data_IF_773223877951
#
_entry.id   IF_773223877951
#
_cell.length_a   1.000
_cell.length_b   1.000
_cell.length_c   1.000
_cell.angle_alpha   90.00
_cell.angle_beta   90.00
_cell.angle_gamma   90.00
#
_symmetry.space_group_name_H-M   'P 1'
#
loop_
_entity.id
_entity.type
_entity.pdbx_description
1 polymer ?
#
# COMPACT_ATOMS: atom_id res chain seq x y z
N UNK A 1 39.15 -21.57 49.59
CA UNK A 1 38.25 -21.34 48.12
C UNK A 1 37.16 -22.58 49.03
N UNK A 2 36.20 -21.55 49.07
CA UNK A 2 34.36 -22.09 49.32
C UNK A 2 33.75 -21.07 49.97
N UNK A 3 33.08 -20.37 49.04
CA UNK A 3 31.90 -19.16 49.62
C UNK A 3 30.78 -20.13 50.22
N UNK A 4 30.70 -19.76 51.28
CA UNK A 4 28.75 -19.51 52.37
C UNK A 4 28.19 -18.79 51.12
N UNK A 5 27.41 -19.68 50.06
CA UNK A 5 26.37 -19.36 49.84
C UNK A 5 25.02 -18.73 50.96
N UNK A 6 24.70 -17.94 50.85
CA UNK A 6 23.51 -17.37 51.50
C UNK A 6 22.46 -17.99 50.48
N UNK A 7 21.21 -18.48 50.72
CA UNK A 7 19.96 -18.94 49.39
C UNK A 7 18.99 -17.64 49.91
N UNK A 8 18.60 -16.87 49.19
CA UNK A 8 17.74 -16.14 48.98
C UNK A 8 16.08 -16.75 48.81
N UNK A 9 15.57 -16.40 49.37
CA UNK A 9 13.79 -17.14 48.94
C UNK A 9 13.69 -16.55 47.91
N UNK A 10 13.08 -17.78 46.81
CA UNK A 10 12.49 -17.58 46.11
C UNK A 10 11.15 -16.82 46.16
N UNK A 11 10.89 -16.50 44.91
CA UNK A 11 9.20 -15.37 44.73
C UNK A 11 8.43 -16.05 45.93
N UNK A 12 8.19 -14.90 46.70
CA UNK A 12 7.05 -14.91 47.41
C UNK A 12 5.44 -15.30 47.00
N UNK A 13 4.88 -16.37 47.36
CA UNK A 13 3.93 -17.00 47.08
C UNK A 13 2.76 -15.72 46.72
N UNK A 14 2.41 -14.97 45.75
CA UNK A 14 1.58 -13.84 45.69
C UNK A 14 0.03 -13.90 45.84
N UNK A 15 -0.30 -15.32 45.87
CA UNK A 15 -1.91 -15.49 46.57
C UNK A 15 -2.47 -15.66 48.24
N UNK A 16 -1.31 -15.19 48.81
CA UNK A 16 -1.07 -14.93 50.55
C UNK A 16 -1.18 -13.65 50.77
N UNK A 17 -0.78 -12.82 49.77
CA UNK A 17 -0.45 -11.55 49.89
C UNK A 17 -1.98 -10.77 49.39
N UNK A 18 -2.84 -11.45 48.87
CA UNK A 18 -3.89 -10.63 48.32
C UNK A 18 -4.87 -10.53 49.86
N UNK A 19 -4.41 -11.04 50.81
CA UNK A 19 -5.34 -11.55 51.86
C UNK A 19 -4.46 -10.55 53.27
N UNK A 20 -3.66 -9.53 53.11
CA UNK A 20 -3.39 -9.06 53.55
C UNK A 20 -2.49 -7.37 52.96
N UNK A 21 -2.53 -6.73 53.68
CA UNK A 21 -2.43 -4.63 53.07
C UNK A 21 -0.91 -4.84 53.46
N UNK A 22 -0.07 -4.73 52.58
CA UNK A 22 1.41 -4.53 52.43
C UNK A 22 1.96 -3.25 51.79
N UNK A 23 2.93 -2.54 53.16
CA UNK A 23 3.41 -1.23 53.67
C UNK A 23 4.59 -1.72 53.13
N UNK A 24 5.46 -1.16 51.74
CA UNK A 24 6.77 -1.13 51.65
C UNK A 24 7.89 0.15 51.82
N UNK A 25 8.52 0.38 52.70
CA UNK A 25 9.35 1.45 53.12
C UNK A 25 10.88 0.99 52.46
N UNK A 26 10.83 1.72 51.88
CA UNK A 26 12.55 1.92 51.29
C UNK A 26 13.70 2.63 50.96
N UNK A 27 14.50 2.71 51.24
CA UNK A 27 15.81 3.26 51.76
C UNK A 27 15.79 3.99 50.76
N UNK A 28 16.13 5.56 49.91
CA UNK A 28 16.74 6.81 49.17
C UNK A 28 18.26 5.98 48.24
N UNK A 29 18.04 4.62 47.99
CA UNK A 29 19.21 4.64 47.20
C UNK A 29 18.19 4.20 45.56
N UNK A 30 18.84 5.57 44.39
CA UNK A 30 18.48 5.39 43.07
C UNK A 30 18.22 4.11 42.40
N UNK A 31 18.77 3.29 42.93
CA UNK A 31 18.70 1.99 42.17
C UNK A 31 17.55 0.89 42.67
N UNK A 32 16.83 1.12 43.64
CA UNK A 32 16.22 0.33 44.47
C UNK A 32 14.69 0.57 44.36
N UNK A 33 14.65 2.12 44.31
CA UNK A 33 13.20 2.56 44.79
C UNK A 33 12.57 2.30 42.97
N UNK A 34 12.58 2.34 41.69
CA UNK A 34 12.04 1.87 40.72
C UNK A 34 11.63 0.43 40.91
N UNK A 35 12.93 -0.72 41.18
CA UNK A 35 12.20 -1.71 41.05
C UNK A 35 10.98 -2.19 41.96
N UNK A 36 11.00 -1.34 42.95
CA UNK A 36 10.26 -1.81 43.99
C UNK A 36 8.66 -1.53 44.40
N UNK A 37 8.98 0.01 43.12
CA UNK A 37 7.80 0.59 42.81
C UNK A 37 6.96 -0.30 41.49
N UNK A 38 7.40 -1.04 40.91
CA UNK A 38 7.51 -2.08 39.84
C UNK A 38 6.51 -2.98 40.07
N UNK A 39 7.25 -3.64 41.46
CA UNK A 39 6.44 -4.65 42.17
C UNK A 39 5.53 -4.71 43.22
N UNK A 40 5.31 -3.11 43.53
CA UNK A 40 3.95 -2.63 43.87
C UNK A 40 2.77 -2.67 43.11
N UNK A 41 3.35 -2.14 41.47
CA UNK A 41 1.94 -2.73 40.50
C UNK A 41 1.46 -3.75 40.44
N UNK A 42 2.34 -4.81 40.72
CA UNK A 42 1.89 -6.08 40.42
C UNK A 42 1.16 -6.77 41.85
N UNK A 43 1.09 -6.03 42.89
CA UNK A 43 0.35 -6.66 44.05
C UNK A 43 -0.59 -5.59 44.29
N UNK A 44 -2.19 -5.77 44.09
CA UNK A 44 -3.51 -4.90 44.10
C UNK A 44 -3.71 -4.39 45.68
N UNK A 45 -3.12 -3.54 46.27
CA UNK A 45 -3.34 -2.84 47.61
C UNK A 45 -1.70 -3.04 48.45
N UNK A 46 -1.07 -2.96 47.24
CA UNK A 46 0.72 -2.30 47.60
C UNK A 46 1.30 -0.72 47.54
N UNK A 47 1.24 -0.33 48.74
CA UNK A 47 2.24 1.27 48.55
C UNK A 47 3.76 1.07 48.88
N UNK A 48 3.99 2.00 48.53
CA UNK A 48 5.59 2.02 48.66
C UNK A 48 6.07 3.28 48.70
N UNK A 49 6.98 4.03 50.22
CA UNK A 49 7.65 5.04 50.18
C UNK A 49 8.90 5.22 50.51
N UNK A 50 9.58 6.25 50.50
CA UNK A 50 10.86 6.58 50.64
C UNK A 50 11.52 6.85 52.35
N UNK A 51 12.13 6.00 52.10
CA UNK A 51 12.53 6.07 53.87
C UNK A 51 13.84 6.68 54.01
N UNK A 52 14.31 7.44 54.93
CA UNK A 52 15.30 8.48 55.38
C UNK A 52 16.48 7.37 55.76
N UNK A 53 17.53 7.96 55.76
CA UNK A 53 18.85 6.65 56.35
C UNK A 53 18.54 6.69 58.04
N UNK A 54 18.14 7.84 58.80
CA UNK A 54 17.97 7.59 59.90
C UNK A 54 16.56 7.10 60.47
N UNK A 55 15.57 6.38 59.28
CA UNK A 55 14.44 6.37 59.50
C UNK A 55 13.25 7.13 60.33
N UNK A 56 13.92 8.78 60.34
CA UNK A 56 13.67 9.24 60.91
C UNK A 56 11.73 9.62 60.31
N UNK A 57 11.30 9.13 59.46
CA UNK A 57 9.87 10.00 58.38
C UNK A 57 9.43 8.49 58.63
N UNK A 58 9.76 7.31 59.41
CA UNK A 58 8.54 5.99 59.39
C UNK A 58 7.49 5.79 59.78
N UNK A 59 7.05 7.13 60.43
CA UNK A 59 5.98 7.32 61.31
C UNK A 59 4.88 7.77 59.89
N UNK A 60 5.72 9.05 59.71
CA UNK A 60 4.72 9.92 58.41
C UNK A 60 4.26 9.00 57.26
N UNK A 61 5.66 8.33 57.26
CA UNK A 61 5.10 7.01 55.53
C UNK A 61 4.27 5.88 56.28
N UNK A 62 3.95 5.63 57.50
CA UNK A 62 3.09 4.53 58.09
C UNK A 62 1.18 5.21 57.66
N UNK A 63 1.36 6.46 58.47
CA UNK A 63 0.62 7.88 58.48
C UNK A 63 -0.07 7.59 56.70
N UNK A 64 0.73 7.98 56.16
CA UNK A 64 0.48 8.55 55.00
C UNK A 64 -0.01 7.47 53.86
N UNK A 65 0.61 5.88 54.24
CA UNK A 65 0.46 4.86 53.50
C UNK A 65 -0.89 4.01 53.89
N UNK A 66 -1.66 4.54 54.89
CA UNK A 66 -2.83 4.17 55.61
C UNK A 66 -3.58 4.90 55.38
N UNK A 67 -3.75 6.57 55.27
CA UNK A 67 -4.65 7.48 54.38
C UNK A 67 -4.78 6.75 53.06
N UNK A 68 -3.32 6.47 52.28
CA UNK A 68 -4.03 6.50 50.76
C UNK A 68 -4.90 5.25 50.82
N UNK A 69 -4.58 4.01 51.54
CA UNK A 69 -5.09 2.46 51.32
C UNK A 69 -6.50 3.04 51.58
N UNK A 70 -7.14 3.93 52.87
CA UNK A 70 -8.49 4.22 52.96
C UNK A 70 -9.22 4.76 51.78
N UNK A 71 -8.27 5.61 51.30
CA UNK A 71 -9.10 6.33 50.00
C UNK A 71 -9.14 5.78 48.61
N UNK A 72 -8.66 4.42 48.55
CA UNK A 72 -8.95 3.71 47.52
C UNK A 72 -9.95 2.38 47.90
N UNK A 73 -10.75 2.30 47.20
CA UNK A 73 -11.37 0.66 47.51
C UNK A 73 -11.96 0.18 45.79
N UNK A 74 -10.55 -1.02 46.24
CA UNK A 74 -11.14 -2.13 44.70
C UNK A 74 -11.60 -2.98 45.08
N UNK A 75 -12.80 -3.95 44.27
CA UNK A 75 -13.60 -5.13 44.32
C UNK A 75 -12.66 -6.05 43.90
N UNK A 76 -12.87 -7.36 44.63
CA UNK A 76 -12.19 -8.61 43.98
C UNK A 76 -13.39 -9.81 43.82
N UNK A 77 -13.17 -10.54 42.64
CA UNK A 77 -14.34 -11.45 42.30
C UNK A 77 -13.77 -13.10 42.78
N UNK A 78 -14.63 -13.61 43.33
CA UNK A 78 -14.09 -14.83 44.31
C UNK A 78 -14.95 -15.85 43.68
N UNK A 79 -14.93 -17.21 43.18
CA UNK A 79 -15.93 -18.19 42.85
C UNK A 79 -15.74 -18.84 41.31
N UNK A 80 -16.94 -19.49 41.23
CA UNK A 80 -17.38 -19.84 40.29
C UNK A 80 -17.63 -18.61 38.82
N UNK A 81 -16.45 -18.02 37.92
CA UNK A 81 -16.94 -17.19 37.47
C UNK A 81 -16.84 -17.83 35.90
N UNK A 82 -16.92 -19.15 35.66
CA UNK A 82 -16.25 -19.26 34.03
C UNK A 82 -17.60 -19.52 33.39
N UNK A 83 -17.78 -18.43 32.05
CA UNK A 83 -18.67 -18.42 31.06
C UNK A 83 -19.74 -17.00 31.70
N UNK A 84 -19.70 -16.66 32.77
CA UNK A 84 -20.50 -15.17 33.13
C UNK A 84 -19.70 -14.10 32.82
N UNK A 85 -20.16 -13.48 32.13
CA UNK A 85 -19.51 -12.03 31.96
C UNK A 85 -19.99 -10.73 33.04
N UNK A 86 -19.29 -10.57 33.65
CA UNK A 86 -19.24 -9.43 34.95
C UNK A 86 -18.92 -8.37 34.16
N UNK A 87 -19.74 -7.19 34.52
CA UNK A 87 -19.65 -6.04 34.24
C UNK A 87 -19.63 -4.92 35.64
N UNK A 88 -18.59 -3.61 35.76
CA UNK A 88 -18.48 -3.26 36.85
C UNK A 88 -18.67 -1.95 36.69
N UNK A 89 -19.62 -1.10 37.16
CA UNK A 89 -19.63 0.31 36.85
C UNK A 89 -19.36 1.47 38.64
N UNK A 90 -18.27 2.09 38.48
CA UNK A 90 -17.72 2.62 39.59
C UNK A 90 -18.41 3.95 39.79
N UNK A 91 -19.18 3.76 41.13
CA UNK A 91 -20.25 5.66 40.78
C UNK A 91 -19.27 5.80 42.33
N UNK A 92 -18.35 6.88 42.23
CA UNK A 92 -18.04 7.70 42.94
C UNK A 92 -18.59 8.86 43.59
N UNK A 93 -18.33 9.69 45.23
CA UNK A 93 -18.96 11.17 45.41
C UNK A 93 -19.32 11.74 44.22
N UNK A 94 -18.54 12.23 43.57
CA UNK A 94 -18.71 12.80 42.06
C UNK A 94 -20.37 13.16 41.54
N UNK A 95 -20.76 11.22 41.48
CA UNK A 95 -21.90 11.34 40.53
C UNK A 95 -21.89 10.73 39.09
N UNK A 96 -20.67 10.62 38.57
CA UNK A 96 -19.82 10.63 37.36
C UNK A 96 -19.91 9.04 37.53
N UNK A 97 -20.60 8.14 36.67
CA UNK A 97 -20.35 6.44 36.34
C UNK A 97 -18.94 6.76 35.22
N UNK A 98 -18.06 5.97 35.84
CA UNK A 98 -16.68 5.53 35.36
C UNK A 98 -17.02 4.12 34.61
N UNK A 99 -16.93 3.98 33.51
CA UNK A 99 -17.30 2.73 32.72
C UNK A 99 -15.85 2.21 32.72
N UNK A 100 -15.87 0.59 32.86
CA UNK A 100 -14.67 -0.47 32.43
C UNK A 100 -13.71 -0.82 32.82
N UNK A 101 -14.00 -0.25 34.30
CA UNK A 101 -12.56 -0.97 34.87
C UNK A 101 -13.14 -2.45 35.15
N UNK A 102 -11.80 -3.19 34.66
CA UNK A 102 -11.71 -4.63 34.69
C UNK A 102 -12.71 -5.63 33.58
N UNK A 103 -12.12 -5.57 32.60
CA UNK A 103 -12.43 -6.63 31.15
C UNK A 103 -11.49 -6.59 30.73
N UNK A 104 -10.61 -8.24 29.84
CA UNK A 104 -11.11 -8.94 28.96
C UNK A 104 -11.10 -10.31 28.66
N UNK A 105 -11.63 -10.89 28.35
CA UNK A 105 -11.97 -12.51 27.70
C UNK A 105 -10.99 -13.40 27.29
N UNK A 106 -11.29 -14.40 27.48
CA UNK A 106 -11.25 -16.03 26.30
C UNK A 106 -12.34 -16.67 26.97
N UNK A 107 -13.13 -17.08 25.86
CA UNK A 107 -14.61 -17.97 26.47
C UNK A 107 -14.06 -19.19 25.81
N UNK A 108 -14.50 -20.26 26.53
CA UNK A 108 -14.80 -22.25 26.45
C UNK A 108 -16.16 -22.37 27.05
N UNK A 109 -16.84 -23.24 26.08
CA UNK A 109 -18.74 -23.34 26.03
C UNK A 109 -18.48 -24.70 26.63
N UNK A 110 -18.50 -24.95 28.27
CA UNK A 110 -18.55 -26.26 28.69
C UNK A 110 -19.52 -26.12 30.04
N UNK A 111 -20.77 -26.87 30.08
CA UNK A 111 -21.61 -26.94 31.28
C UNK A 111 -22.08 -25.80 32.08
N UNK A 112 -23.18 -25.36 31.70
CA UNK A 112 -24.40 -24.73 32.41
C UNK A 112 -25.33 -25.07 33.03
N UNK A 113 -25.48 -26.31 34.08
CA UNK A 113 -26.34 -27.47 34.55
C UNK A 113 -26.45 -27.29 36.40
N UNK A 114 -25.50 -26.39 37.08
CA UNK A 114 -25.14 -26.31 37.99
C UNK A 114 -25.65 -24.83 38.79
N UNK A 115 -26.37 -24.61 40.04
CA UNK A 115 -25.98 -23.19 40.65
C UNK A 115 -24.51 -22.97 41.29
N UNK A 116 -24.35 -21.81 40.51
CA UNK A 116 -22.89 -21.33 41.05
C UNK A 116 -22.48 -20.56 42.01
N UNK A 117 -21.49 -20.31 43.02
CA UNK A 117 -21.51 -19.75 44.08
C UNK A 117 -20.32 -18.38 43.89
N UNK A 118 -20.81 -17.44 43.69
CA UNK A 118 -19.79 -15.94 43.41
C UNK A 118 -19.42 -14.95 44.43
N UNK A 119 -18.93 -14.52 44.74
CA UNK A 119 -18.17 -13.66 46.36
C UNK A 119 -17.83 -12.53 45.78
N UNK A 120 -18.16 -11.37 46.23
CA UNK A 120 -17.94 -9.90 45.40
C UNK A 120 -17.34 -9.51 47.01
N UNK A 121 -15.76 -8.76 46.81
CA UNK A 121 -15.27 -8.42 48.77
C UNK A 121 -14.77 -7.31 47.91
N UNK A 122 -14.56 -6.66 48.90
CA UNK A 122 -13.30 -5.20 48.77
C UNK A 122 -12.29 -5.77 49.30
N UNK A 123 -10.98 -5.52 48.84
CA UNK A 123 -9.75 -5.77 49.10
C UNK A 123 -9.08 -4.90 50.52
N UNK A 124 -9.12 -6.05 51.58
CA UNK A 124 -8.10 -5.97 52.31
C UNK A 124 -9.80 -5.54 53.49
N UNK A 125 -10.95 -6.04 53.34
CA UNK A 125 -12.02 -5.92 54.15
C UNK A 125 -12.61 -7.22 54.21
N UNK A 126 -13.42 -7.30 55.37
CA UNK A 126 -14.01 -8.54 55.94
C UNK A 126 -15.51 -9.06 55.04
N UNK A 127 -16.07 -7.84 55.04
CA UNK A 127 -17.47 -7.66 54.55
C UNK A 127 -17.00 -8.29 52.70
N UNK A 128 -18.03 -8.74 52.58
CA UNK A 128 -18.06 -9.69 51.31
C UNK A 128 -19.77 -9.78 50.92
N UNK A 129 -20.01 -9.96 50.06
CA UNK A 129 -21.65 -10.07 49.13
C UNK A 129 -21.51 -11.30 48.52
N UNK A 130 -22.54 -12.57 48.77
CA UNK A 130 -22.66 -13.61 48.18
C UNK A 130 -23.75 -13.81 47.25
N UNK A 131 -23.44 -13.87 46.09
CA UNK A 131 -24.50 -14.20 44.67
C UNK A 131 -24.60 -15.47 44.75
N UNK A 132 -25.85 -15.77 44.60
CA UNK A 132 -25.98 -17.72 44.09
C UNK A 132 -26.72 -17.62 43.10
N UNK A 133 -26.10 -17.63 41.61
CA UNK A 133 -26.72 -17.55 40.19
C UNK A 133 -27.29 -19.48 40.52
N UNK A 134 -28.53 -19.03 40.11
CA UNK A 134 -29.12 -20.64 39.43
C UNK A 134 -29.91 -20.36 37.90
N UNK A 135 -29.29 -21.02 36.67
CA UNK A 135 -29.66 -21.15 35.71
C UNK A 135 -31.56 -21.71 35.04
N UNK A 136 -32.24 -20.84 35.19
CA UNK A 136 -33.51 -21.66 34.24
C UNK A 136 -33.42 -21.85 33.08
N UNK A 137 -32.89 -23.29 33.01
CA UNK A 137 -33.14 -24.01 31.37
C UNK A 137 -34.38 -24.47 31.40
N UNK A 138 -35.41 -25.06 31.97
CA UNK A 138 -36.22 -25.54 31.75
C UNK A 138 -37.69 -24.85 31.46
N UNK A 139 -38.49 -25.13 30.39
CA UNK A 139 -39.45 -24.37 30.17
C UNK A 139 -40.62 -25.19 30.97
N UNK A 140 -41.62 -24.25 31.51
CA UNK A 140 -43.02 -25.14 32.45
C UNK A 140 -43.72 -26.47 31.18
N UNK A 141 -43.81 -25.75 30.14
CA UNK A 141 -44.31 -26.74 28.78
C UNK A 141 -43.44 -28.37 29.60
N UNK A 142 -42.08 -28.44 29.44
CA UNK A 142 -41.64 -29.28 29.56
C UNK A 142 -42.24 -30.47 30.93
N UNK A 143 -42.72 -30.16 31.61
CA UNK A 143 -43.31 -30.94 32.98
C UNK A 143 -44.28 -32.26 32.26
N UNK A 144 -44.91 -31.55 31.03
CA UNK A 144 -46.09 -32.37 30.40
C UNK A 144 -45.76 -33.28 29.31
N UNK A 145 -45.62 -34.13 28.95
CA UNK A 145 -45.15 -34.72 27.98
C UNK A 145 -46.25 -35.91 27.36
N UNK A 146 -47.08 -35.50 26.22
CA UNK A 146 -48.04 -36.32 25.81
C UNK A 146 -47.24 -37.53 24.69
N UNK A 147 -47.09 -38.45 25.33
CA UNK A 147 -46.44 -40.09 24.72
C UNK A 147 -46.99 -40.27 23.30
N UNK A 148 -46.68 -40.51 22.44
CA UNK A 148 -47.95 -41.53 21.25
C UNK A 148 -48.80 -40.68 21.11
N UNK A 149 -48.53 -38.78 20.94
CA UNK A 149 -49.56 -37.77 20.97
C UNK A 149 -50.19 -38.04 19.30
N UNK A 150 -51.43 -38.29 19.14
CA UNK A 150 -52.50 -38.05 17.95
C UNK A 150 -51.72 -37.21 16.85
N UNK A 151 -51.16 -36.23 17.99
CA UNK A 151 -51.10 -34.77 16.94
C UNK A 151 -49.66 -34.98 15.81
N UNK A 152 -48.91 -36.17 16.27
CA UNK A 152 -47.68 -36.41 15.82
C UNK A 152 -47.74 -37.40 15.18
N UNK A 153 -48.70 -37.50 13.98
CA UNK A 153 -48.79 -38.89 13.19
C UNK A 153 -49.65 -39.87 13.92
N UNK A 154 -50.71 -39.93 14.46
CA UNK A 154 -51.43 -40.75 15.32
C UNK A 154 -50.47 -41.80 15.88
N UNK A 155 -49.54 -41.37 16.37
CA UNK A 155 -48.92 -42.05 17.78
C UNK A 155 -47.29 -42.23 17.29
N UNK A 156 -46.52 -41.65 16.50
CA UNK A 156 -45.48 -41.89 15.75
C UNK A 156 -44.30 -41.14 16.49
N UNK A 157 -45.09 -40.52 17.33
CA UNK A 157 -44.23 -39.53 18.03
C UNK A 157 -44.91 -38.74 19.32
N UNK A 158 -43.75 -38.16 20.43
CA UNK A 158 -44.24 -37.44 21.55
C UNK A 158 -44.56 -35.89 21.63
N UNK A 159 -45.74 -35.23 21.89
CA UNK A 159 -45.40 -34.12 21.66
C UNK A 159 -45.49 -33.06 23.25
N UNK A 160 -44.19 -32.64 22.62
CA UNK A 160 -43.94 -31.61 23.96
C UNK A 160 -43.63 -30.20 23.59
N UNK A 161 -44.28 -28.92 24.02
CA UNK A 161 -44.29 -27.70 24.36
C UNK A 161 -44.77 -27.05 22.27
N UNK A 162 -45.59 -27.96 21.97
CA UNK A 162 -46.11 -27.43 20.44
C UNK A 162 -45.18 -28.06 19.30
N UNK A 163 -44.48 -28.97 20.00
CA UNK A 163 -43.63 -29.47 18.95
C UNK A 163 -43.77 -30.63 19.07
N UNK A 164 -43.67 -32.03 18.10
CA UNK A 164 -43.50 -33.54 17.82
C UNK A 164 -42.00 -34.02 17.89
N UNK A 165 -41.69 -34.42 19.33
CA UNK A 165 -40.32 -35.66 19.25
C UNK A 165 -41.13 -37.05 18.31
N UNK A 166 -40.30 -37.13 17.52
CA UNK A 166 -41.11 -38.75 16.81
C UNK A 166 -40.31 -39.97 16.96
N UNK A 167 -40.76 -40.73 16.73
CA UNK A 167 -40.31 -42.22 17.53
C UNK A 167 -38.87 -42.49 16.53
N UNK A 168 -37.90 -43.75 17.00
CA UNK A 168 -37.35 -43.94 16.12
C UNK A 168 -37.63 -44.63 14.25
N UNK A 169 -37.02 -43.86 13.52
CA UNK A 169 -37.79 -44.41 12.12
C UNK A 169 -38.48 -43.42 11.65
N UNK A 170 -39.31 -42.50 12.38
CA UNK A 170 -39.68 -41.41 11.98
C UNK A 170 -39.36 -39.97 11.96
N UNK A 171 -39.53 -39.37 11.12
CA UNK A 171 -39.01 -37.62 10.96
C UNK A 171 -40.67 -36.88 10.08
N UNK A 172 -40.04 -35.46 10.63
CA UNK A 172 -40.99 -34.58 10.10
C UNK A 172 -41.62 -33.61 11.40
N UNK A 173 -42.40 -32.71 10.74
CA UNK A 173 -42.60 -31.69 11.83
C UNK A 173 -43.71 -32.00 12.63
N UNK A 174 -44.69 -32.95 12.23
CA UNK A 174 -45.57 -33.93 12.54
C UNK A 174 -45.28 -35.28 12.72
N UNK A 175 -43.81 -36.01 12.37
CA UNK A 175 -43.99 -37.20 12.25
C UNK A 175 -44.15 -38.36 11.07
N UNK A 176 -44.49 -37.37 9.68
CA UNK A 176 -45.59 -37.87 8.66
C UNK A 176 -44.55 -38.77 7.97
N UNK A 177 -42.99 -38.70 7.71
CA UNK A 177 -42.33 -39.58 7.09
C UNK A 177 -41.73 -40.62 7.94
N UNK A 178 -41.90 -41.88 7.19
CA UNK A 178 -41.44 -43.16 7.60
C UNK A 178 -40.13 -43.69 7.42
N UNK A 179 -38.99 -44.18 7.61
CA UNK A 179 -37.69 -45.20 7.12
C UNK A 179 -38.36 -45.71 5.35
N UNK A 180 -39.56 -46.23 5.26
CA UNK A 180 -40.11 -47.22 4.43
C UNK A 180 -39.66 -45.95 2.99
N UNK A 181 -40.77 -44.92 3.31
CA UNK A 181 -40.53 -43.22 2.26
C UNK A 181 -39.60 -42.95 1.44
N UNK A 182 -38.53 -43.54 2.36
CA UNK A 182 -36.84 -42.27 2.20
C UNK A 182 -36.02 -43.35 1.48
N UNK A 183 -35.79 -43.08 0.22
CA UNK A 183 -34.27 -43.43 -0.40
C UNK A 183 -33.42 -42.77 0.12
N UNK A 184 -32.58 -42.60 0.59
CA UNK A 184 -31.57 -41.52 1.17
C UNK A 184 -30.85 -40.66 0.15
N UNK A 185 -30.68 -41.73 -1.09
CA UNK A 185 -30.55 -40.67 -2.51
C UNK A 185 -31.33 -39.43 -2.23
N UNK A 186 -32.11 -39.47 -2.17
CA UNK A 186 -33.26 -38.08 -2.47
C UNK A 186 -32.58 -37.03 -2.17
N UNK A 187 -32.23 -37.07 -1.37
CA UNK A 187 -30.77 -35.90 -1.09
C UNK A 187 -29.87 -35.76 -1.22
N UNK A 188 -29.31 -36.61 -2.28
CA UNK A 188 -27.98 -36.30 -2.81
C UNK A 188 -27.85 -35.83 -4.38
N UNK A 189 -26.77 -34.92 -4.75
CA UNK A 189 -26.65 -34.54 -6.20
C UNK A 189 -26.07 -36.09 -6.66
N UNK A 190 -25.44 -36.54 -6.27
CA UNK A 190 -25.06 -37.53 -6.91
C UNK A 190 -24.13 -38.51 -5.67
N UNK A 191 -24.28 -39.87 -5.86
CA UNK A 191 -23.99 -40.95 -5.09
C UNK A 191 -22.73 -40.95 -4.13
N UNK A 192 -21.88 -40.16 -4.67
CA UNK A 192 -20.76 -39.99 -3.90
C UNK A 192 -20.36 -38.61 -2.96
N UNK A 193 -21.61 -37.75 -3.68
CA UNK A 193 -21.66 -36.17 -2.54
C UNK A 193 -22.01 -36.68 -1.38
N UNK A 194 -22.43 -35.80 0.06
CA UNK A 194 -22.78 -36.25 1.25
C UNK A 194 -24.45 -35.27 0.95
N UNK A 195 -24.99 -36.15 1.60
CA UNK A 195 -27.10 -35.58 1.93
C UNK A 195 -26.42 -34.14 1.92
N UNK A 196 -27.35 -33.71 1.31
CA UNK A 196 -27.89 -32.23 1.13
C UNK A 196 -26.08 -30.83 1.08
N UNK A 197 -25.19 -31.31 0.10
CA UNK A 197 -24.06 -31.05 0.16
C UNK A 197 -23.15 -30.97 1.94
N UNK A 198 -23.80 -31.35 2.76
CA UNK A 198 -23.03 -31.14 4.10
C UNK A 198 -23.71 -29.98 4.66
N UNK A 199 -24.32 -29.16 3.73
CA UNK A 199 -24.80 -27.80 4.47
C UNK A 199 -26.23 -27.82 4.89
N UNK A 200 -27.01 -28.61 4.78
CA UNK A 200 -28.22 -28.75 5.43
C UNK A 200 -28.84 -29.94 6.24
N UNK A 201 -29.85 -29.98 5.98
CA UNK A 201 -30.43 -31.50 7.09
C UNK A 201 -31.70 -31.52 6.02
N UNK A 202 -31.57 -33.23 5.55
CA UNK A 202 -32.26 -33.74 4.62
C UNK A 202 -33.51 -34.18 5.35
N UNK A 203 -34.74 -33.78 5.23
CA UNK A 203 -36.32 -33.93 5.65
C UNK A 203 -37.02 -34.40 4.59
N UNK A 204 -37.39 -35.42 4.98
CA UNK A 204 -38.63 -35.87 4.16
C UNK A 204 -37.99 -36.69 2.54
N UNK A 205 -36.64 -36.46 2.08
CA UNK A 205 -36.12 -36.25 0.67
C UNK A 205 -36.13 -34.82 0.20
N UNK A 206 -36.39 -34.21 0.93
CA UNK A 206 -35.75 -32.43 0.63
C UNK A 206 -34.84 -32.24 1.29
N UNK A 207 -33.71 -30.99 0.89
CA UNK A 207 -32.96 -30.17 1.98
C UNK A 207 -33.41 -29.12 2.30
N UNK A 208 -33.07 -29.40 3.75
CA UNK A 208 -33.28 -27.67 4.40
C UNK A 208 -31.82 -27.16 4.72
N UNK A 209 -31.92 -25.76 4.08
CA UNK A 209 -30.36 -25.37 4.11
C UNK A 209 -29.73 -24.82 5.52
N UNK A 210 -28.80 -25.08 6.03
CA UNK A 210 -28.54 -24.50 7.59
C UNK A 210 -28.55 -22.53 6.76
N UNK A 211 -28.18 -21.99 7.87
CA UNK A 211 -29.00 -20.53 8.02
C UNK A 211 -26.90 -20.60 8.35
N UNK A 212 -26.50 -19.33 7.77
CA UNK A 212 -25.08 -18.69 7.78
C UNK A 212 -24.79 -17.50 8.33
N UNK A 213 -24.30 -17.02 9.03
CA UNK A 213 -23.89 -15.37 9.28
C UNK A 213 -23.23 -14.88 8.11
N UNK A 214 -22.70 -15.72 7.20
CA UNK A 214 -22.57 -14.79 6.09
C UNK A 214 -22.91 -14.78 4.89
N UNK A 215 -24.31 -15.25 4.66
CA UNK A 215 -25.07 -15.16 3.51
C UNK A 215 -26.07 -16.18 3.56
N UNK A 216 -26.81 -16.41 2.39
CA UNK A 216 -27.85 -17.62 2.17
C UNK A 216 -26.99 -18.95 1.51
N UNK A 217 -27.43 -19.91 1.90
CA UNK A 217 -27.15 -21.39 1.56
C UNK A 217 -28.56 -21.68 0.43
N UNK A 218 -28.78 -22.02 -1.06
CA UNK A 218 -29.61 -22.33 -1.03
C UNK A 218 -29.69 -23.39 -2.55
N UNK A 219 -30.88 -23.71 -3.07
CA UNK A 219 -30.29 -24.87 -4.45
C UNK A 219 -31.51 -26.25 -3.53
N UNK A 220 -32.08 -27.22 -4.16
CA UNK A 220 -32.38 -28.51 -4.32
C UNK A 220 -31.55 -29.34 -3.27
N UNK A 221 -30.25 -28.95 -3.27
CA UNK A 221 -29.42 -29.72 -2.19
C UNK A 221 -28.71 -29.20 -1.35
N UNK A 222 -28.91 -27.48 -1.11
CA UNK A 222 -27.61 -26.99 -0.25
C UNK A 222 -26.62 -26.66 -1.07
N UNK A 223 -26.31 -26.47 -2.07
CA UNK A 223 -25.28 -26.61 -2.90
C UNK A 223 -24.94 -25.40 -3.37
N UNK A 224 -25.60 -24.33 -3.23
CA UNK A 224 -25.24 -22.66 -3.82
C UNK A 224 -25.49 -22.12 -2.31
N UNK A 225 -24.59 -21.05 -2.36
CA UNK A 225 -24.13 -19.83 -1.74
C UNK A 225 -24.53 -18.35 -2.46
N UNK A 226 -24.79 -17.26 -2.00
CA UNK A 226 -24.00 -16.53 -2.55
C UNK A 226 -23.12 -15.08 -1.68
N UNK A 227 -22.26 -16.37 -0.83
CA UNK A 227 -21.09 -15.14 -0.46
C UNK A 227 -19.71 -16.25 -0.78
N UNK A 228 -19.79 -17.14 -1.50
CA UNK A 228 -18.05 -17.59 -2.13
C UNK A 228 -18.02 -17.09 -3.47
N UNK A 229 -18.74 -16.56 -4.06
CA UNK A 229 -17.90 -16.00 -5.39
C UNK A 229 -16.46 -15.14 -5.31
N UNK A 230 -15.86 -14.80 -6.24
CA UNK A 230 -14.50 -14.03 -6.57
C UNK A 230 -14.76 -12.97 -5.50
N UNK A 231 -13.78 -12.08 -5.42
CA UNK A 231 -13.54 -10.51 -4.80
C UNK A 231 -12.89 -10.18 -5.64
N UNK A 232 -13.09 -8.62 -5.42
CA UNK A 232 -12.07 -7.64 -6.13
C UNK A 232 -11.52 -6.57 -4.87
N UNK A 233 -10.31 -6.74 -4.68
CA UNK A 233 -10.44 -5.84 -3.68
C UNK A 233 -10.82 -5.48 -2.24
N UNK A 234 -10.87 -6.96 -1.85
CA UNK A 234 -11.75 -7.62 -0.65
C UNK A 234 -13.31 -7.55 -0.95
N UNK A 235 -13.65 -7.04 -2.07
CA UNK A 235 -15.63 -6.58 -2.39
C UNK A 235 -15.88 -7.83 -3.14
N UNK A 236 -16.94 -8.46 -2.73
CA UNK A 236 -17.85 -9.73 -3.42
C UNK A 236 -17.95 -9.40 -4.75
N UNK A 237 -17.74 -9.92 -6.22
CA UNK A 237 -17.86 -9.27 -7.18
C UNK A 237 -17.93 -7.90 -7.51
N UNK A 238 -16.36 -7.28 -6.76
CA UNK A 238 -16.24 -5.98 -7.17
C UNK A 238 -17.43 -5.00 -6.26
N UNK A 239 -18.89 -5.20 -5.74
CA UNK A 239 -19.92 -4.26 -5.19
C UNK A 239 -20.67 -4.16 -6.24
N UNK A 240 -20.53 -4.54 -7.88
CA UNK A 240 -20.90 -4.07 -9.49
C UNK A 240 -21.73 -5.19 -9.76
N UNK A 241 -21.91 -6.33 -8.95
CA UNK A 241 -22.80 -7.85 -9.22
C UNK A 241 -23.07 -8.41 -8.08
N UNK A 242 -23.75 -9.36 -8.32
CA UNK A 242 -24.53 -10.13 -7.28
C UNK A 242 -24.33 -11.46 -7.49
N UNK A 243 -23.66 -11.98 -6.45
CA UNK A 243 -23.22 -13.38 -6.32
C UNK A 243 -24.04 -14.63 -6.72
N UNK A 244 -24.06 -15.21 -7.28
CA UNK A 244 -24.71 -16.57 -7.64
C UNK A 244 -24.23 -18.05 -7.80
N UNK A 245 -24.05 -18.68 -6.98
CA UNK A 245 -23.86 -20.20 -7.04
C UNK A 245 -22.57 -20.35 -7.78
N UNK A 246 -21.58 -18.96 -6.74
CA UNK A 246 -20.04 -18.95 -7.18
C UNK A 246 -19.54 -18.26 -8.53
N UNK A 247 -20.79 -18.08 -9.32
CA UNK A 247 -20.86 -17.11 -10.27
C UNK A 247 -20.78 -15.22 -9.50
N UNK A 248 -20.47 -14.59 -10.43
CA UNK A 248 -20.83 -13.23 -10.40
C UNK A 248 -21.69 -12.49 -11.68
N UNK A 249 -23.15 -12.60 -11.21
CA UNK A 249 -23.51 -11.81 -12.01
C UNK A 249 -23.99 -10.03 -12.00
N UNK A 250 -23.04 -9.96 -13.35
CA UNK A 250 -23.10 -8.13 -12.76
C UNK A 250 -24.06 -7.18 -13.41
N UNK A 251 -24.19 -6.07 -12.57
CA UNK A 251 -24.83 -5.33 -12.69
C UNK A 251 -24.87 -4.61 -13.91
N UNK A 252 -25.87 -4.11 -14.33
CA UNK A 252 -26.00 -3.07 -15.76
C UNK A 252 -24.99 -2.19 -15.64
N UNK A 253 -23.92 -2.09 -16.72
CA UNK A 253 -23.02 -1.22 -16.77
C UNK A 253 -21.66 -1.94 -16.47
N UNK A 254 -22.09 -2.91 -16.01
CA UNK A 254 -20.24 -3.97 -15.20
C UNK A 254 -20.29 -5.25 -16.00
N UNK A 255 -19.15 -5.58 -16.46
CA UNK A 255 -18.50 -6.38 -17.23
C UNK A 255 -17.42 -7.59 -16.46
N UNK A 256 -16.70 -8.30 -16.73
CA UNK A 256 -16.07 -9.39 -15.96
C UNK A 256 -16.02 -10.15 -15.03
N UNK A 257 -15.23 -11.46 -14.74
CA UNK A 257 -15.36 -12.35 -13.96
C UNK A 257 -15.78 -11.57 -12.69
N UNK A 258 -15.05 -10.53 -12.55
CA UNK A 258 -15.35 -9.76 -10.85
C UNK A 258 -15.91 -8.81 -10.72
N UNK A 259 -16.72 -8.55 -11.94
CA UNK A 259 -17.41 -7.60 -12.25
C UNK A 259 -16.91 -6.08 -12.18
N UNK A 260 -15.60 -5.71 -12.48
CA UNK A 260 -14.59 -4.66 -12.15
C UNK A 260 -14.79 -3.69 -13.17
N UNK A 261 -15.21 -4.08 -14.39
CA UNK A 261 -15.01 -3.49 -15.48
C UNK A 261 -16.20 -3.02 -15.39
N UNK A 262 -16.27 -1.32 -16.02
CA UNK A 262 -17.14 -0.90 -16.13
C UNK A 262 -17.29 -0.83 -17.71
N UNK A 263 -18.71 -0.63 -18.23
CA UNK A 263 -18.87 -0.34 -19.60
C UNK A 263 -19.01 1.21 -20.02
N UNK A 264 -19.28 2.09 -19.10
CA UNK A 264 -19.73 3.63 -19.54
C UNK A 264 -17.88 3.55 -20.25
N UNK A 265 -18.16 4.98 -21.29
CA UNK A 265 -17.37 5.35 -21.77
C UNK A 265 -17.06 6.69 -21.31
N UNK A 266 -17.87 7.55 -20.95
CA UNK A 266 -17.91 8.89 -19.93
C UNK A 266 -16.39 9.25 -19.65
N UNK A 267 -15.80 8.37 -18.71
CA UNK A 267 -14.44 9.08 -18.31
C UNK A 267 -13.91 9.11 -19.15
N UNK A 268 -14.05 8.54 -20.57
CA UNK A 268 -12.27 8.25 -21.21
C UNK A 268 -12.64 9.71 -22.48
N UNK A 269 -13.52 10.24 -22.15
CA UNK A 269 -14.19 10.94 -22.92
C UNK A 269 -13.26 12.30 -23.02
N UNK A 270 -12.31 13.07 -23.79
CA UNK A 270 -11.75 14.26 -23.43
C UNK A 270 -12.47 15.23 -23.54
N UNK A 271 -12.26 16.83 -23.30
CA UNK A 271 -12.61 18.09 -23.75
C UNK A 271 -13.54 17.99 -24.50
N UNK A 272 -12.51 17.86 -25.62
CA UNK A 272 -13.20 17.69 -27.72
C UNK A 272 -13.95 17.03 -27.74
N UNK A 273 -14.70 16.03 -26.69
CA UNK A 273 -15.70 15.14 -26.91
C UNK A 273 -15.16 14.03 -27.59
N UNK A 274 -13.79 14.16 -27.90
CA UNK A 274 -13.11 12.42 -28.52
C UNK A 274 -13.03 11.44 -27.43
N UNK A 275 -13.38 10.43 -27.84
CA UNK A 275 -13.01 9.26 -27.08
C UNK A 275 -11.60 8.90 -27.20
N UNK A 276 -10.69 9.08 -25.88
CA UNK A 276 -9.57 8.30 -25.49
C UNK A 276 -7.88 9.67 -26.78
N UNK A 277 -8.93 10.97 -26.91
CA UNK A 277 -8.46 12.15 -27.73
C UNK A 277 -7.77 11.46 -29.52
N UNK A 278 -8.40 10.07 -29.79
CA UNK A 278 -8.42 9.75 -30.74
C UNK A 278 -6.88 8.23 -30.55
N UNK A 279 -6.14 8.95 -29.68
CA UNK A 279 -4.84 8.29 -29.39
C UNK A 279 -4.85 6.88 -28.90
N UNK A 280 -6.03 6.09 -28.49
CA UNK A 280 -5.86 4.91 -27.62
C UNK A 280 -7.67 4.33 -27.67
N UNK A 281 -7.37 3.43 -26.71
CA UNK A 281 -9.22 2.18 -26.69
C UNK A 281 -9.08 2.70 -25.16
N UNK A 282 -10.48 2.74 -25.11
CA UNK A 282 -10.79 3.09 -23.62
C UNK A 282 -11.33 1.43 -23.04
N UNK A 283 -11.02 0.92 -22.10
CA UNK A 283 -10.67 -0.24 -21.64
C UNK A 283 -11.46 -0.25 -20.05
N UNK A 284 -12.43 -0.85 -19.84
CA UNK A 284 -12.72 -0.62 -18.15
C UNK A 284 -12.90 0.91 -17.79
N UNK A 285 -13.53 1.87 -18.38
CA UNK A 285 -13.25 3.45 -18.59
C UNK A 285 -11.86 4.19 -18.17
N UNK A 286 -11.37 3.22 -18.84
CA UNK A 286 -9.90 4.07 -18.55
C UNK A 286 -9.16 4.04 -20.50
N UNK A 287 -8.59 4.91 -20.60
CA UNK A 287 -8.04 4.74 -21.68
C UNK A 287 -6.53 4.29 -21.89
N UNK A 288 -6.55 3.32 -22.69
CA UNK A 288 -5.02 2.87 -22.87
C UNK A 288 -4.43 3.32 -24.12
N UNK A 289 -3.21 4.15 -24.18
CA UNK A 289 -2.80 5.14 -25.19
C UNK A 289 -2.33 4.44 -25.98
N UNK A 290 -2.82 3.86 -27.28
CA UNK A 290 -1.91 2.95 -28.22
C UNK A 290 -0.59 4.14 -29.00
N UNK A 291 -0.76 5.29 -29.02
CA UNK A 291 -0.16 5.96 -30.31
C UNK A 291 1.21 6.61 -29.33
N UNK A 292 2.58 5.81 -29.58
CA UNK A 292 3.95 6.42 -28.99
C UNK A 292 3.98 7.77 -28.28
N UNK A 293 4.38 7.63 -27.11
CA UNK A 293 4.15 9.26 -26.63
C UNK A 293 3.20 10.12 -26.04
N UNK A 294 2.35 9.29 -26.61
CA UNK A 294 1.08 9.77 -25.84
C UNK A 294 0.52 9.30 -24.39
N UNK A 295 -0.19 10.20 -23.19
CA UNK A 295 0.08 9.51 -21.70
C UNK A 295 -1.08 10.75 -21.31
N UNK A 296 -1.70 10.64 -19.86
CA UNK A 296 -2.55 11.32 -19.86
C UNK A 296 -4.12 10.72 -19.52
N UNK A 297 -5.12 11.01 -18.72
CA UNK A 297 -6.26 9.72 -18.65
C UNK A 297 -7.06 10.10 -19.51
N UNK A 298 -7.06 10.95 -20.80
CA UNK A 298 -7.66 10.86 -21.96
C UNK A 298 -6.61 10.75 -23.22
N UNK A 299 -5.45 10.70 -22.77
CA UNK A 299 -4.12 10.59 -24.01
C UNK A 299 -4.22 11.77 -24.34
N UNK A 300 -4.15 13.18 -23.73
CA UNK A 300 -4.62 14.41 -24.54
C UNK A 300 -3.22 15.09 -24.09
N UNK A 301 -1.86 14.44 -23.29
CA UNK A 301 -0.63 14.71 -23.90
C UNK A 301 0.28 13.90 -24.91
N UNK A 302 0.47 14.30 -25.79
CA UNK A 302 1.08 13.85 -26.99
C UNK A 302 2.76 14.94 -27.04
N UNK A 303 3.88 14.79 -26.71
CA UNK A 303 4.62 16.01 -27.17
C UNK A 303 5.28 15.59 -28.39
N UNK A 304 4.93 14.14 -28.84
CA UNK A 304 5.77 13.62 -29.87
C UNK A 304 4.69 13.96 -31.01
N UNK A 305 3.48 14.07 -30.93
CA UNK A 305 2.21 14.22 -31.97
C UNK A 305 1.89 15.78 -32.43
N UNK A 306 2.72 16.39 -31.96
CA UNK A 306 2.63 17.91 -32.29
C UNK A 306 3.42 18.82 -31.70
N UNK A 307 4.71 18.97 -32.70
CA UNK A 307 5.66 19.75 -32.33
C UNK A 307 5.36 21.09 -32.52
N UNK A 308 5.25 21.71 -31.66
CA UNK A 308 5.43 23.39 -31.57
C UNK A 308 6.24 23.96 -31.86
N UNK A 309 7.48 23.76 -31.95
CA UNK A 309 9.02 24.00 -32.57
C UNK A 309 8.63 23.98 -33.96
N UNK A 310 8.79 22.59 -34.23
CA UNK A 310 8.95 22.11 -35.56
C UNK A 310 7.95 22.75 -37.00
N UNK A 311 6.38 23.03 -36.18
CA UNK A 311 5.48 23.69 -37.15
C UNK A 311 6.20 25.47 -37.96
N UNK A 312 6.83 25.46 -36.99
CA UNK A 312 7.66 27.03 -37.04
C UNK A 312 8.87 27.32 -37.73
N UNK A 313 9.50 25.74 -38.16
CA UNK A 313 10.17 25.48 -38.43
C UNK A 313 10.22 26.82 -39.91
N UNK A 314 9.72 26.76 -41.12
CA UNK A 314 9.90 27.46 -41.80
C UNK A 314 9.68 28.82 -41.77
N UNK A 315 9.22 29.93 -40.84
CA UNK A 315 9.48 31.30 -40.57
C UNK A 315 10.65 31.23 -39.90
N UNK A 316 11.39 30.35 -39.05
CA UNK A 316 12.64 30.51 -38.06
C UNK A 316 14.17 30.38 -39.52
N UNK A 317 13.54 29.61 -40.02
CA UNK A 317 14.68 29.74 -41.26
C UNK A 317 14.76 30.56 -42.62
N UNK A 318 13.29 31.33 -42.62
CA UNK A 318 13.55 32.43 -43.27
C UNK A 318 14.01 33.79 -42.46
N UNK A 319 13.86 33.51 -41.13
CA UNK A 319 14.38 34.81 -40.65
C UNK A 319 15.74 34.75 -40.42
N UNK A 320 16.34 33.85 -40.04
CA UNK A 320 17.84 34.00 -39.78
C UNK A 320 18.53 33.77 -41.69
N UNK A 321 17.93 33.23 -42.64
CA UNK A 321 18.50 33.61 -44.04
C UNK A 321 18.03 35.08 -44.66
N UNK A 322 17.14 36.03 -44.01
CA UNK A 322 16.75 37.14 -44.66
C UNK A 322 18.07 37.96 -44.23
N UNK A 323 18.68 38.48 -45.74
CA UNK A 323 19.71 40.10 -45.31
C UNK A 323 19.04 41.25 -45.97
N UNK A 324 18.43 41.79 -44.88
CA UNK A 324 17.89 42.88 -45.15
C UNK A 324 16.64 43.50 -45.68
N UNK A 325 16.67 42.66 -47.41
CA UNK A 325 15.48 43.35 -47.90
C UNK A 325 14.25 41.70 -47.96
N UNK A 326 14.93 40.79 -47.36
CA UNK A 326 14.29 39.25 -47.48
C UNK A 326 13.17 39.44 -46.37
N UNK A 327 13.11 40.61 -45.45
CA UNK A 327 12.36 39.95 -43.92
C UNK A 327 10.79 40.74 -44.13
N UNK A 328 10.39 41.27 -45.12
CA UNK A 328 9.27 41.41 -45.11
C UNK A 328 8.75 40.07 -45.80
N UNK A 329 8.85 39.45 -46.45
CA UNK A 329 8.36 38.12 -47.25
C UNK A 329 8.33 37.06 -45.94
N UNK A 330 9.66 37.13 -45.28
CA UNK A 330 9.53 36.42 -44.27
C UNK A 330 8.63 36.29 -42.78
N UNK A 331 7.86 38.07 -42.60
CA UNK A 331 6.82 38.40 -41.63
C UNK A 331 5.38 37.60 -42.27
N UNK A 332 5.36 37.78 -43.48
CA UNK A 332 4.12 37.06 -44.05
C UNK A 332 4.00 35.07 -43.80
N UNK A 333 5.43 34.92 -44.07
CA UNK A 333 5.53 33.30 -43.98
C UNK A 333 5.37 33.19 -42.37
N UNK A 334 6.04 33.91 -41.53
CA UNK A 334 5.60 33.84 -39.82
C UNK A 334 4.05 33.92 -39.60
N UNK A 335 3.56 34.55 -40.32
CA UNK A 335 1.86 34.58 -39.79
C UNK A 335 1.00 33.57 -40.65
N UNK A 336 1.58 33.17 -41.53
CA UNK A 336 0.86 32.07 -42.28
C UNK A 336 0.89 30.82 -41.33
N UNK A 337 2.32 30.93 -40.78
CA UNK A 337 2.85 29.54 -40.18
C UNK A 337 2.28 30.24 -38.49
N UNK A 338 1.47 31.36 -38.03
CA UNK A 338 0.62 31.70 -36.83
C UNK A 338 1.68 31.61 -35.92
N UNK A 339 2.49 32.45 -35.72
CA UNK A 339 3.87 32.71 -34.99
C UNK A 339 4.15 34.62 -35.63
N UNK A 340 4.64 35.63 -34.65
CA UNK A 340 5.01 36.73 -34.53
C UNK A 340 6.69 36.68 -33.61
N UNK A 341 7.61 37.49 -34.75
CA UNK A 341 9.05 37.45 -33.78
C UNK A 341 8.97 38.57 -33.20
N UNK A 342 9.51 38.47 -31.67
CA UNK A 342 9.64 39.60 -31.17
C UNK A 342 11.01 39.74 -30.45
N UNK A 343 11.57 40.73 -30.72
CA UNK A 343 13.37 40.91 -30.49
C UNK A 343 13.24 42.04 -29.02
N UNK A 344 12.88 42.18 -28.24
CA UNK A 344 12.88 43.13 -26.81
C UNK A 344 13.41 42.12 -26.02
N UNK A 345 13.74 42.49 -25.25
CA UNK A 345 14.34 41.22 -23.95
C UNK A 345 13.57 41.18 -22.77
N UNK A 346 12.40 42.13 -22.76
CA UNK A 346 11.45 41.82 -21.54
C UNK A 346 10.74 40.89 -21.75
N UNK A 347 10.48 39.72 -21.09
CA UNK A 347 9.91 38.47 -21.10
C UNK A 347 10.54 37.67 -19.68
N UNK A 348 9.07 37.05 -18.71
CA UNK A 348 9.39 36.53 -18.16
C UNK A 348 9.83 34.95 -18.30
N UNK A 349 10.78 34.40 -18.19
CA UNK A 349 11.38 32.94 -18.31
C UNK A 349 10.69 32.01 -17.80
N UNK A 350 10.34 32.04 -17.48
CA UNK A 350 8.87 31.35 -16.38
C UNK A 350 7.66 30.63 -17.01
N UNK A 351 7.56 31.01 -18.10
CA UNK A 351 6.22 30.52 -18.70
C UNK A 351 6.62 30.35 -20.57
N UNK A 352 8.12 30.27 -20.48
CA UNK A 352 8.62 29.96 -22.08
C UNK A 352 8.84 28.35 -22.24
N UNK A 353 8.70 27.70 -23.75
CA UNK A 353 9.08 26.86 -24.14
C UNK A 353 10.34 27.20 -24.77
N UNK A 354 11.12 26.52 -24.49
CA UNK A 354 12.79 26.28 -24.77
C UNK A 354 12.78 25.38 -26.25
N UNK A 355 12.54 25.96 -27.38
CA UNK A 355 13.13 24.92 -28.32
C UNK A 355 14.18 24.77 -29.40
N UNK A 356 14.92 23.45 -29.57
CA UNK A 356 16.11 23.79 -30.66
C UNK A 356 15.82 22.51 -32.07
N UNK A 357 16.00 23.23 -33.27
CA UNK A 357 16.49 22.52 -34.28
C UNK A 357 17.24 22.77 -34.79
N UNK A 358 17.25 21.11 -35.63
CA UNK A 358 18.62 21.17 -36.37
C UNK A 358 18.57 21.45 -37.61
N UNK A 359 19.24 22.75 -38.27
CA UNK A 359 19.37 23.68 -39.46
C UNK A 359 19.77 22.71 -40.59
N UNK A 360 19.90 22.98 -41.89
CA UNK A 360 20.11 22.17 -43.18
C UNK A 360 21.68 22.44 -43.25
N UNK A 361 22.31 23.26 -42.38
CA UNK A 361 24.07 23.35 -42.23
C UNK A 361 24.57 22.40 -40.63
N UNK A 362 23.74 21.41 -40.31
CA UNK A 362 24.36 21.19 -39.03
C UNK A 362 24.23 21.76 -38.01
N UNK A 363 24.20 23.30 -38.57
CA UNK A 363 23.70 24.02 -37.04
C UNK A 363 22.24 23.80 -36.36
N UNK A 364 23.08 24.28 -35.04
CA UNK A 364 21.90 23.86 -34.17
C UNK A 364 20.98 25.44 -33.31
N UNK A 365 19.99 25.04 -33.88
CA UNK A 365 18.55 26.96 -34.08
C UNK A 365 18.39 26.45 -32.43
N UNK A 366 18.05 27.60 -31.84
CA UNK A 366 18.24 27.77 -30.60
C UNK A 366 16.73 28.93 -30.36
N UNK A 367 15.34 29.01 -29.66
CA UNK A 367 14.98 30.11 -29.73
C UNK A 367 13.67 29.27 -28.52
N UNK A 368 13.05 29.97 -28.26
CA UNK A 368 11.96 30.25 -26.70
C UNK A 368 10.39 30.80 -27.34
N UNK A 369 9.39 30.20 -27.41
CA UNK A 369 7.93 30.18 -27.37
C UNK A 369 7.31 30.54 -26.30
N UNK A 370 6.20 31.85 -26.36
CA UNK A 370 5.11 32.43 -25.89
C UNK A 370 4.08 32.34 -26.30
N UNK A 371 3.04 32.09 -25.51
CA UNK A 371 1.84 32.31 -26.01
C UNK A 371 0.99 34.39 -25.35
N UNK A 372 0.12 34.44 -26.30
CA UNK A 372 -0.38 35.75 -25.90
C UNK A 372 -1.81 35.60 -25.25
N UNK A 373 -2.18 36.62 -24.84
CA UNK A 373 -3.12 36.73 -23.88
C UNK A 373 -4.42 36.50 -24.94
N UNK A 374 -4.54 36.29 -26.86
CA UNK A 374 -4.82 36.40 -27.34
C UNK A 374 -4.82 34.83 -28.67
N UNK A 375 -4.09 34.20 -27.95
CA UNK A 375 -3.67 32.17 -28.13
C UNK A 375 -3.04 32.79 -29.11
N UNK A 376 -1.89 33.78 -29.87
CA UNK A 376 -1.06 34.01 -30.74
C UNK A 376 0.37 33.49 -30.26
N UNK A 377 0.75 32.85 -30.77
CA UNK A 377 2.36 32.28 -30.47
C UNK A 377 3.64 33.18 -30.47
N UNK A 378 4.68 33.45 -30.15
CA UNK A 378 5.58 34.59 -29.79
C UNK A 378 6.82 34.19 -29.56
N UNK A 379 7.42 34.22 -31.03
CA UNK A 379 9.05 33.75 -31.03
C UNK A 379 9.90 34.90 -30.44
N UNK A 380 11.00 34.43 -29.45
CA UNK A 380 11.64 35.06 -28.94
C UNK A 380 13.14 34.24 -28.77
N UNK A 381 14.15 35.46 -28.90
CA UNK A 381 15.41 34.70 -28.53
C UNK A 381 16.11 33.65 -29.66
N UNK A 382 15.97 34.26 -31.48
CA UNK A 382 16.26 33.40 -32.14
C UNK A 382 17.97 33.36 -31.93
N UNK A 383 18.74 32.34 -31.68
CA UNK A 383 20.20 31.99 -32.27
C UNK A 383 20.42 31.14 -33.03
N UNK A 384 21.58 31.06 -33.47
CA UNK A 384 22.58 30.04 -34.13
C UNK A 384 24.15 29.89 -33.79
N UNK A 385 24.51 28.56 -33.34
CA UNK A 385 25.27 28.67 -32.44
C UNK A 385 25.73 26.93 -33.60
N UNK A 386 27.13 26.86 -33.13
CA UNK A 386 27.89 25.85 -34.29
C UNK A 386 27.87 25.54 -35.46
N UNK A 387 28.26 26.93 -35.69
CA UNK A 387 28.14 26.97 -37.69
C UNK A 387 29.56 26.44 -37.90
N UNK A 388 30.10 25.59 -38.92
CA UNK A 388 31.45 25.40 -39.46
C UNK A 388 31.32 26.84 -40.14
N UNK A 389 32.34 27.33 -40.01
CA UNK A 389 32.55 28.46 -40.84
C UNK A 389 33.28 28.01 -42.44
N UNK A 390 33.14 28.26 -43.33
CA UNK A 390 33.91 27.98 -44.42
C UNK A 390 35.77 27.91 -44.60
N UNK A 391 36.28 26.72 -44.67
CA UNK A 391 37.66 27.29 -44.37
C UNK A 391 38.26 28.19 -45.22
N UNK A 392 39.11 29.54 -44.96
CA UNK A 392 39.63 30.08 -45.97
C UNK A 392 40.30 29.76 -46.62
N UNK A 393 39.97 29.03 -47.80
CA UNK A 393 40.39 28.59 -48.89
C UNK A 393 41.47 29.09 -49.88
N UNK A 394 41.59 31.01 -49.24
CA UNK A 394 42.88 31.89 -49.90
C UNK A 394 44.25 31.76 -49.07
N UNK A 395 43.73 31.48 -47.78
CA UNK A 395 44.76 31.19 -47.10
C UNK A 395 45.69 29.38 -46.63
N UNK A 396 44.97 28.78 -47.02
CA UNK A 396 45.43 26.99 -47.13
C UNK A 396 46.75 27.52 -48.70
N UNK A 397 46.00 28.05 -49.82
CA UNK A 397 46.62 27.71 -50.89
C UNK A 397 48.19 28.82 -50.72
N UNK A 398 48.27 29.62 -49.79
CA UNK A 398 49.20 30.41 -49.91
C UNK A 398 50.27 29.65 -48.89
N UNK A 399 49.44 29.07 -47.81
CA UNK A 399 50.57 27.84 -47.17
C UNK A 399 51.46 26.78 -47.50
N UNK A 400 50.39 26.14 -48.46
CA UNK A 400 51.26 25.08 -49.02
C UNK A 400 52.29 25.93 -50.10
N UNK A 401 51.75 26.50 -51.22
CA UNK A 401 52.67 26.96 -52.14
C UNK A 401 54.11 27.56 -51.56
N UNK A 402 53.77 28.52 -50.24
CA UNK A 402 55.04 28.66 -49.62
C UNK A 402 56.18 27.69 -49.06
N UNK A 403 55.60 26.90 -49.09
CA UNK A 403 56.29 25.14 -48.11
C UNK A 403 56.59 24.40 -49.00
N UNK A 404 55.72 24.17 -50.59
CA UNK A 404 56.93 23.59 -51.38
C UNK A 404 58.11 24.40 -52.06
N UNK A 405 57.62 25.60 -52.02
CA UNK A 405 59.11 26.86 -52.77
C UNK A 405 59.91 26.55 -51.86
N UNK A 406 60.23 26.62 -50.42
CA UNK A 406 60.91 26.33 -49.25
C UNK A 406 61.84 25.45 -48.73
N UNK A 407 61.31 24.05 -49.34
CA UNK A 407 61.67 22.68 -49.79
C UNK A 407 62.50 22.38 -50.66
N UNK A 408 61.79 23.71 -52.16
CA UNK A 408 62.72 23.35 -53.32
C UNK A 408 64.33 23.97 -52.91
N UNK A 409 64.29 25.12 -52.51
CA UNK A 409 65.15 26.28 -52.01
C UNK A 409 66.27 24.96 -51.37
N UNK A 410 65.77 24.14 -50.13
CA UNK A 410 66.39 23.68 -49.60
C UNK A 410 67.12 22.55 -49.59
N UNK A 411 66.69 21.77 -50.98
CA UNK A 411 67.30 20.86 -51.37
C UNK A 411 67.86 21.18 -52.69
N UNK A 412 68.05 22.48 -53.34
CA UNK A 412 68.99 22.99 -54.02
C UNK A 412 70.10 23.62 -53.78
N UNK A 413 69.61 23.99 -51.95
CA UNK A 413 71.22 23.99 -50.76
C UNK A 413 71.93 22.94 -50.60
N UNK A 414 70.97 21.63 -50.13
CA UNK A 414 71.92 20.17 -49.90
C UNK A 414 73.09 20.07 -51.41
N UNK A 415 72.27 20.26 -52.43
CA UNK A 415 73.03 19.88 -53.53
C UNK A 415 73.79 20.58 -53.52
N UNK A 416 74.42 22.11 -53.93
CA UNK A 416 74.99 22.53 -53.87
C UNK A 416 76.01 22.22 -52.71
N UNK A 417 75.65 21.99 -51.67
CA UNK A 417 76.76 22.01 -50.61
C UNK A 417 77.39 20.35 -51.13
N UNK A 418 76.68 19.61 -51.29
CA UNK A 418 77.35 18.20 -51.89
C UNK A 418 78.02 18.48 -53.09
N UNK A 419 78.44 19.01 -53.56
CA UNK A 419 78.95 19.50 -55.15
C UNK A 419 80.19 20.21 -54.43
N UNK A 420 79.80 20.81 -53.75
CA UNK A 420 81.47 21.99 -53.30
C UNK A 420 81.86 20.86 -52.34
N UNK A 421 81.40 20.27 -51.57
CA UNK A 421 82.38 19.29 -50.95
C UNK A 421 83.27 18.05 -52.03
N UNK A 422 82.22 17.51 -52.72
CA UNK A 422 82.40 16.49 -53.85
C UNK A 422 84.07 16.92 -54.38
N UNK A 423 83.83 18.47 -54.93
CA UNK A 423 84.74 19.04 -55.46
C UNK A 423 85.97 19.70 -54.88
N UNK A 424 86.04 20.10 -53.66
CA UNK A 424 86.96 20.18 -52.71
C UNK A 424 87.75 18.88 -52.71
N UNK A 425 87.21 17.67 -51.99
CA UNK A 425 87.50 16.00 -52.12
C UNK A 425 88.59 15.47 -53.40
N UNK A 426 87.77 16.43 -54.74
CA UNK A 426 88.42 15.49 -55.52
C UNK A 426 89.49 16.45 -55.87
N UNK A 427 89.51 18.17 -55.71
CA UNK A 427 91.01 19.06 -55.83
C UNK A 427 91.72 18.75 -54.48
N UNK A 428 91.59 18.11 -53.50
CA UNK A 428 92.68 17.49 -52.10
C UNK A 428 92.95 16.54 -52.88
N UNK A 429 92.63 15.14 -53.77
CA UNK A 429 92.82 14.22 -54.05
C UNK A 429 93.78 14.26 -55.29
N UNK A 430 93.32 15.46 -56.55
CA UNK A 430 94.48 15.55 -57.60
C UNK A 430 95.57 16.72 -56.98
N UNK A 431 95.71 17.51 -56.02
CA UNK A 431 96.86 18.12 -55.15
C UNK A 431 98.18 16.76 -54.92
N UNK A 432 97.58 15.43 -53.56
CA UNK A 432 97.99 15.00 -53.42
C UNK A 432 98.55 13.95 -54.46
N UNK A 433 97.70 13.56 -55.44
CA UNK A 433 98.69 13.16 -56.72
C UNK A 433 99.30 13.89 -57.53
N UNK A 434 99.30 15.04 -57.39
CA UNK A 434 100.08 16.23 -58.39
C UNK A 434 101.53 16.29 -58.06
N UNK A 435 101.71 15.71 -56.39
CA UNK A 435 102.59 16.06 -54.94
C UNK A 435 103.90 14.75 -55.43
N UNK A 436 103.14 13.71 -55.70
CA UNK A 436 103.64 12.76 -56.33
C UNK A 436 104.58 11.92 -57.54
N UNK A 437 103.86 13.30 -58.70
CA UNK A 437 104.83 12.88 -59.89
C UNK A 437 105.86 13.47 -60.03
N UNK A 438 106.96 11.87 -59.64
CA UNK A 438 108.24 12.60 -60.48
C UNK A 438 107.89 11.94 -61.74
N UNK A 439 108.59 13.30 -62.77
CA UNK A 439 109.22 13.31 -63.68
C UNK A 439 110.74 12.91 -64.12
N UNK A 440 111.20 11.70 -64.36
CA UNK A 440 112.56 11.59 -64.65
C UNK A 440 112.55 12.12 -66.31
N UNK A 441 113.76 13.04 -66.11
CA UNK A 441 114.31 13.22 -67.33
C UNK A 441 115.47 11.89 -67.88
#
# INVERSE_FOLDING_TARGET
>A
MASSGSQTPEALNLETLSERTLVCAVLDQKAKLPTSLNYAKLIPGATVGVLQKDSGNILQLIISAYEELRSEVELEVLGDTEGLNLSFTAICNTGIPFPHQKKCSHMKVGDIRRSRHIILKPVGLGDALEILVSPECSCDCQKEVEVNSSKCNNGNGSFQCGVCACNPGHMGHHCECGEDTLSTESCKEAPELPSCSGRGDCYCGQCVCHLSSYGNIYGPYCQCDNFSCVRHKGLLCGDNGDCDCGECVCRSGWTGEYCNCTTSTDPCVSEDGILCSGRGDCVCGKCICTNPGASGPTCERCPTCSDPCNSKRSCIECYLSADGQAQEECVDKCKLAGATINEEEDFSEDSSVSCSLQGENECLITFLLTTDNEGKTIIHSINEKDCPKPPNIPMIMLGVSLAILLIGVVLLCIWKLLVSFHDRKEVAKFEAERSKAKWQT
#
